data_IF_205393904727
#
_entry.id   IF_205393904727
#
_cell.length_a   1.000
_cell.length_b   1.000
_cell.length_c   1.000
_cell.angle_alpha   90.00
_cell.angle_beta   90.00
_cell.angle_gamma   90.00
#
_symmetry.space_group_name_H-M   'P 1'
#
loop_
_entity.id
_entity.type
_entity.pdbx_description
1 polymer ?
#
# COMPACT_ATOMS: atom_id res chain seq x y z
N UNK A 1 -0.15 19.78 3.98
CA UNK A 1 0.65 19.33 3.69
C UNK A 1 1.78 19.47 4.80
N UNK A 2 1.47 19.84 6.06
CA UNK A 2 2.45 20.00 7.60
C UNK A 2 1.09 18.95 8.40
N UNK A 3 1.98 18.54 9.13
CA UNK A 3 0.92 18.17 10.55
C UNK A 3 1.85 18.26 11.36
N UNK A 4 0.76 18.94 12.51
CA UNK A 4 2.13 19.22 14.04
C UNK A 4 3.67 19.72 13.75
N UNK A 5 4.06 20.54 12.40
CA UNK A 5 4.91 21.15 12.26
C UNK A 5 5.73 20.20 11.45
N UNK A 6 5.39 19.22 11.59
CA UNK A 6 6.27 18.17 10.20
C UNK A 6 5.86 18.40 8.98
N UNK A 7 6.88 18.04 8.27
CA UNK A 7 6.38 18.21 6.71
C UNK A 7 7.43 17.48 5.34
N UNK A 8 6.74 17.30 4.52
CA UNK A 8 7.48 16.33 3.68
C UNK A 8 7.98 16.74 2.15
N UNK A 9 8.77 16.87 1.61
CA UNK A 9 9.11 17.47 0.58
C UNK A 9 9.60 15.69 -0.22
N UNK A 10 9.14 15.88 -1.39
CA UNK A 10 9.46 14.46 -2.92
C UNK A 10 9.56 15.38 -3.80
N UNK A 11 10.97 15.36 -4.01
CA UNK A 11 11.36 16.26 -5.53
C UNK A 11 11.16 17.77 -5.31
N UNK A 12 11.74 18.09 -4.21
CA UNK A 12 11.38 19.49 -3.91
C UNK A 12 9.88 19.68 -4.22
N UNK A 13 8.78 19.19 -3.97
CA UNK A 13 7.40 19.64 -4.12
C UNK A 13 6.65 19.04 -2.67
N UNK A 14 5.83 19.99 -2.08
CA UNK A 14 5.38 19.35 -0.73
C UNK A 14 4.40 18.31 -1.25
N UNK A 15 4.51 17.04 0.12
CA UNK A 15 3.84 15.99 -0.03
C UNK A 15 2.53 15.90 0.87
N UNK A 16 1.85 15.50 1.29
CA UNK A 16 0.56 15.72 2.36
C UNK A 16 1.33 14.41 3.12
N UNK A 17 1.47 15.00 4.57
CA UNK A 17 1.51 14.02 5.87
C UNK A 17 0.06 13.69 6.35
N UNK A 18 0.08 12.39 6.50
CA UNK A 18 -1.27 11.96 7.03
C UNK A 18 -1.52 11.54 8.54
N UNK A 19 0.31 10.96 8.27
CA UNK A 19 0.31 10.08 10.24
C UNK A 19 1.86 10.57 10.55
N UNK A 20 2.37 10.81 11.24
CA UNK A 20 3.48 10.62 12.14
C UNK A 20 3.68 9.69 13.48
N UNK A 21 4.59 9.29 13.62
CA UNK A 21 4.54 8.03 15.29
C UNK A 21 6.37 8.57 15.14
N UNK A 22 6.70 9.06 16.54
CA UNK A 22 8.30 8.97 16.78
C UNK A 22 8.05 8.35 17.94
N UNK A 23 9.30 7.09 18.45
CA UNK A 23 9.30 6.66 19.50
C UNK A 23 9.95 7.53 20.62
N UNK A 24 10.94 8.15 19.87
CA UNK A 24 11.49 10.14 21.00
C UNK A 24 10.16 10.27 21.73
N UNK A 25 9.40 10.62 21.28
CA UNK A 25 8.28 11.54 22.11
C UNK A 25 6.58 10.71 22.02
N UNK A 26 6.69 9.55 21.89
CA UNK A 26 5.79 8.82 22.30
C UNK A 26 5.79 7.37 22.52
N UNK A 27 5.67 7.12 23.58
CA UNK A 27 6.41 5.66 24.12
C UNK A 27 5.44 4.48 23.33
N UNK A 28 3.97 4.33 22.25
CA UNK A 28 3.46 4.08 21.86
C UNK A 28 3.79 3.90 20.34
N UNK A 29 4.77 4.23 19.79
CA UNK A 29 5.22 4.44 18.79
C UNK A 29 6.65 3.18 18.85
N UNK A 30 6.63 2.45 18.21
CA UNK A 30 8.14 1.50 18.42
C UNK A 30 8.76 1.57 17.69
N UNK A 31 8.69 2.28 16.31
CA UNK A 31 9.70 3.17 15.61
C UNK A 31 9.24 4.58 15.42
N UNK A 32 9.94 5.01 15.17
CA UNK A 32 9.87 6.64 14.46
C UNK A 32 9.03 6.24 12.64
N UNK A 33 8.37 6.52 12.19
CA UNK A 33 7.27 6.54 11.05
C UNK A 33 6.63 7.96 10.28
N UNK A 34 6.84 8.29 9.07
CA UNK A 34 5.72 9.24 8.15
C UNK A 34 5.10 8.79 7.63
N UNK A 35 3.92 8.59 7.46
CA UNK A 35 2.95 8.18 5.99
C UNK A 35 2.19 9.41 5.68
N UNK A 36 3.32 9.99 4.26
CA UNK A 36 2.79 10.91 3.30
C UNK A 36 2.29 10.58 2.27
N UNK A 37 1.59 11.57 1.37
CA UNK A 37 1.09 10.78 -0.18
C UNK A 37 2.25 12.08 -0.72
N UNK A 38 2.62 11.66 -1.78
CA UNK A 38 3.30 11.95 -2.49
C UNK A 38 2.48 13.36 -3.80
N UNK A 39 2.82 14.60 -4.32
CA UNK A 39 2.14 15.19 -4.48
C UNK A 39 2.13 14.75 -6.06
N UNK A 40 1.32 15.07 -7.01
CA UNK A 40 1.23 14.74 -8.45
C UNK A 40 2.42 15.02 -8.94
N UNK A 41 3.01 14.40 -9.66
CA UNK A 41 4.37 14.75 -10.35
C UNK A 41 4.80 13.11 -11.14
N UNK A 42 5.37 13.89 -12.60
CA UNK A 42 5.40 12.64 -13.63
C UNK A 42 7.27 12.57 -13.49
N UNK A 43 7.89 13.54 -12.87
CA UNK A 43 9.34 13.33 -12.90
C UNK A 43 9.61 11.33 -12.87
N UNK A 44 10.66 10.91 -13.49
CA UNK A 44 10.92 9.80 -12.83
C UNK A 44 12.69 9.82 -12.73
N UNK A 45 13.09 8.86 -11.95
CA UNK A 45 14.51 8.64 -11.63
C UNK A 45 15.16 9.24 -10.31
N UNK A 46 15.85 9.46 -9.90
CA UNK A 46 16.80 9.67 -8.40
C UNK A 46 15.78 10.86 -8.23
N UNK A 47 15.48 11.62 -7.41
CA UNK A 47 14.63 12.56 -6.47
C UNK A 47 14.62 12.25 -4.85
N UNK A 48 15.42 13.81 -4.34
CA UNK A 48 15.36 14.31 -3.00
C UNK A 48 14.26 13.98 -2.23
N UNK A 49 13.71 13.24 -1.16
CA UNK A 49 13.06 13.06 0.22
C UNK A 49 13.77 14.13 1.00
N UNK A 50 13.28 14.90 1.54
CA UNK A 50 13.74 15.79 2.94
C UNK A 50 11.90 15.91 4.13
N UNK A 51 12.47 15.41 5.37
CA UNK A 51 11.59 15.70 5.98
C UNK A 51 12.04 16.96 6.69
N UNK A 52 11.08 17.41 7.48
CA UNK A 52 11.27 18.60 8.66
C UNK A 52 10.74 18.83 9.03
N UNK A 53 11.04 19.23 10.29
CA UNK A 53 10.28 19.31 11.65
C UNK A 53 10.81 20.63 12.27
N UNK A 54 9.52 21.24 11.99
CA UNK A 54 9.92 23.07 12.46
C UNK A 54 10.62 23.49 11.63
N UNK A 55 11.82 24.04 12.33
CA UNK A 55 12.94 24.65 11.31
C UNK A 55 14.31 23.95 10.84
N UNK A 56 14.22 22.45 11.73
CA UNK A 56 15.18 21.56 11.16
C UNK A 56 14.83 20.50 10.33
N UNK A 57 15.62 20.55 9.33
CA UNK A 57 15.73 19.63 7.99
C UNK A 57 16.59 18.41 7.98
N UNK A 58 15.80 16.96 7.37
CA UNK A 58 16.99 16.42 7.65
C UNK A 58 18.14 16.52 6.58
N UNK A 59 19.06 15.60 6.12
CA UNK A 59 19.43 15.53 4.92
C UNK A 59 18.52 15.01 3.57
N UNK A 60 18.73 15.25 2.42
CA UNK A 60 18.28 14.96 1.97
C UNK A 60 18.45 13.03 1.26
N UNK A 61 17.34 12.30 1.37
CA UNK A 61 17.41 11.06 1.33
C UNK A 61 16.89 10.84 -0.02
N UNK A 62 18.11 9.85 -1.09
CA UNK A 62 18.24 9.73 -2.75
C UNK A 62 16.63 8.31 -2.92
N UNK A 63 15.25 9.12 -3.23
CA UNK A 63 14.69 7.97 -3.76
C UNK A 63 14.28 7.89 -5.42
N UNK A 64 14.52 6.87 -6.07
CA UNK A 64 13.62 6.42 -7.09
C UNK A 64 12.60 6.73 -7.40
N UNK A 65 11.88 7.72 -7.88
CA UNK A 65 10.51 7.81 -8.43
C UNK A 65 10.27 7.36 -9.89
N UNK A 66 9.57 6.49 -9.81
CA UNK A 66 8.30 5.79 -10.76
C UNK A 66 7.53 5.97 -11.46
N UNK A 67 6.98 6.01 -12.61
CA UNK A 67 4.97 5.82 -13.03
C UNK A 67 4.45 4.85 -12.04
N UNK A 68 5.49 3.63 -12.30
CA UNK A 68 4.76 2.22 -11.19
C UNK A 68 5.51 1.65 -11.01
N UNK A 69 5.02 1.39 -9.56
CA UNK A 69 5.91 0.96 -8.17
C UNK A 69 5.24 0.18 -7.38
N UNK A 70 4.18 -1.20 -7.88
CA UNK A 70 3.25 -1.44 -7.24
C UNK A 70 3.31 -2.38 -5.85
N UNK A 71 2.83 -1.91 -4.58
CA UNK A 71 3.35 -2.33 -3.26
C UNK A 71 1.97 -2.70 -2.49
N UNK A 72 1.69 -3.74 -2.24
CA UNK A 72 0.63 -4.23 -1.11
C UNK A 72 1.14 -3.22 0.56
N UNK A 73 0.56 -3.02 0.74
CA UNK A 73 0.42 -2.40 2.51
C UNK A 73 0.40 -3.49 3.29
N UNK A 74 1.56 -3.17 4.46
CA UNK A 74 1.54 -4.52 5.24
C UNK A 74 0.90 -4.06 7.00
N UNK A 75 0.52 -5.42 7.41
CA UNK A 75 0.00 -4.97 8.63
C UNK A 75 1.44 -5.37 9.81
N UNK A 76 2.68 -6.02 9.13
CA UNK A 76 3.66 -6.09 9.98
C UNK A 76 5.04 -6.10 8.94
N UNK A 77 6.29 -6.30 9.49
CA UNK A 77 7.21 -6.27 8.94
C UNK A 77 7.66 -7.93 8.54
N UNK A 78 6.79 -9.18 9.07
CA UNK A 78 6.59 -10.40 8.33
C UNK A 78 5.72 -10.53 6.88
N UNK A 79 5.55 -9.56 6.63
CA UNK A 79 4.80 -9.16 5.14
C UNK A 79 3.69 -9.59 4.98
N UNK A 80 2.76 -9.73 5.88
CA UNK A 80 1.44 -9.97 5.75
C UNK A 80 0.12 -8.57 5.18
N UNK A 81 -0.45 -8.96 4.08
CA UNK A 81 -0.52 -7.84 3.13
C UNK A 81 -1.83 -7.47 4.23
N UNK A 82 -2.09 -5.83 4.05
CA UNK A 82 -3.42 -5.32 4.23
C UNK A 82 -5.07 -5.80 3.58
N UNK A 83 -5.36 -6.53 3.93
CA UNK A 83 -6.84 -7.06 3.46
C UNK A 83 -7.69 -7.51 4.00
N UNK A 84 -8.91 -7.45 4.13
CA UNK A 84 -10.22 -7.83 4.42
C UNK A 84 -11.17 -8.62 3.70
N UNK A 85 -11.45 -9.46 4.09
CA UNK A 85 -13.00 -10.13 3.96
C UNK A 85 -14.10 -9.26 3.31
N UNK A 86 -14.89 -10.02 2.79
CA UNK A 86 -15.72 -8.85 2.36
C UNK A 86 -16.80 -7.73 3.07
N UNK A 87 -16.41 -8.36 4.24
CA UNK A 87 -17.77 -7.71 5.52
C UNK A 87 -16.56 -7.15 6.23
N UNK A 88 -15.72 -6.76 5.70
CA UNK A 88 -14.39 -6.03 6.15
C UNK A 88 -13.46 -6.09 7.59
N UNK A 89 -13.75 -7.54 8.09
CA UNK A 89 -13.01 -8.65 9.23
C UNK A 89 -11.90 -8.65 8.53
N UNK A 90 -10.39 -8.22 9.08
CA UNK A 90 -9.00 -8.41 9.08
C UNK A 90 -8.68 -9.51 8.61
N UNK A 91 -8.07 -10.04 6.89
CA UNK A 91 -7.74 -11.01 6.59
C UNK A 91 -6.07 -11.32 7.41
N UNK A 92 -5.67 -12.69 8.35
CA UNK A 92 -4.23 -12.74 8.50
C UNK A 92 -4.93 -14.84 9.29
N UNK A 93 -3.06 -14.53 9.87
CA UNK A 93 -2.86 -15.49 10.34
C UNK A 93 -3.80 -15.15 12.17
N UNK A 94 -4.52 -16.26 12.53
CA UNK A 94 -5.64 -15.92 13.97
C UNK A 94 -4.47 -15.48 15.17
N UNK A 95 -3.46 -14.97 15.14
CA UNK A 95 -2.42 -14.56 15.78
C UNK A 95 -1.80 -13.07 15.78
N UNK A 96 -1.86 -12.89 14.58
CA UNK A 96 -1.50 -11.80 13.89
C UNK A 96 -2.49 -10.43 14.95
N UNK A 97 -3.55 -10.40 14.50
CA UNK A 97 -4.65 -9.62 15.74
C UNK A 97 -5.38 -10.88 16.38
N UNK A 98 -4.99 -10.99 17.55
CA UNK A 98 -6.13 -11.96 18.20
C UNK A 98 -7.88 -11.61 18.33
N UNK A 99 -8.58 -12.73 18.08
CA UNK A 99 -9.87 -12.02 17.83
C UNK A 99 -10.28 -10.78 16.84
N UNK A 100 -9.41 -10.59 15.75
CA UNK A 100 -9.59 -9.82 14.93
C UNK A 100 -9.36 -10.02 13.40
N UNK A 101 -8.26 -11.24 13.12
CA UNK A 101 -8.11 -11.39 11.86
C UNK A 101 -8.11 -13.18 12.14
N UNK A 102 -8.47 -13.29 10.59
CA UNK A 102 -9.20 -14.95 10.14
C UNK A 102 -7.90 -15.13 8.62
N UNK A 103 -8.04 -16.08 8.19
CA UNK A 103 -7.38 -16.63 7.40
C UNK A 103 -8.73 -16.51 6.47
N UNK A 104 -7.82 -15.67 5.08
CA UNK A 104 -8.85 -16.24 3.89
C UNK A 104 -9.34 -17.46 3.55
N UNK A 105 -10.39 -17.58 3.07
CA UNK A 105 -10.97 -19.25 2.56
C UNK A 105 -10.57 -19.24 1.12
N UNK A 106 -10.60 -20.51 0.48
CA UNK A 106 -10.24 -20.69 -0.90
C UNK A 106 -11.41 -20.45 -1.76
N UNK A 107 -11.42 -19.92 -2.85
CA UNK A 107 -12.90 -19.63 -3.53
C UNK A 107 -13.32 -18.25 -3.19
N UNK A 108 -12.96 -17.52 -2.22
CA UNK A 108 -13.63 -16.13 -1.90
C UNK A 108 -13.26 -14.90 -2.06
N UNK A 109 -13.44 -13.78 -2.56
CA UNK A 109 -13.26 -13.01 -2.78
C UNK A 109 -12.72 -12.00 -1.37
N UNK A 110 -11.52 -11.41 -1.64
CA UNK A 110 -11.14 -10.43 -0.79
C UNK A 110 -10.59 -8.92 -1.64
N UNK A 111 -10.61 -8.35 -0.20
CA UNK A 111 -10.19 -6.61 -0.91
C UNK A 111 -8.81 -6.75 -0.19
N UNK A 112 -7.53 -6.38 -0.68
CA UNK A 112 -6.37 -5.76 -1.10
C UNK A 112 -6.21 -4.75 -0.86
N UNK A 113 -5.50 -4.01 0.13
CA UNK A 113 -4.59 -2.78 -0.18
C UNK A 113 -3.79 -2.25 -0.26
N UNK A 114 -3.54 -1.73 -1.08
CA UNK A 114 -1.88 -1.49 -2.38
C UNK A 114 -2.05 0.41 -2.63
N UNK A 115 -0.75 0.57 -3.05
CA UNK A 115 -0.28 1.55 -3.78
C UNK A 115 0.11 1.28 -4.88
N UNK A 116 0.64 2.57 -5.85
CA UNK A 116 1.94 2.49 -6.70
C UNK A 116 1.24 1.72 -8.09
N UNK A 117 0.70 1.62 -8.35
CA UNK A 117 -0.21 1.25 -9.40
C UNK A 117 -0.75 2.13 -10.67
N UNK A 118 0.25 3.38 -10.45
CA UNK A 118 -0.03 4.18 -11.63
C UNK A 118 -0.99 4.81 -11.56
N UNK A 119 -1.64 5.78 -12.64
CA UNK A 119 -2.39 6.81 -12.79
C UNK A 119 -4.02 5.93 -12.59
N UNK A 120 -4.94 6.17 -12.56
CA UNK A 120 -6.40 5.51 -13.24
C UNK A 120 -6.88 6.09 -13.81
N UNK A 121 -7.88 5.45 -14.63
CA UNK A 121 -8.89 6.12 -15.47
C UNK A 121 -9.32 7.27 -14.86
N UNK A 122 -9.30 8.74 -15.80
CA UNK A 122 -9.70 9.55 -15.01
C UNK A 122 -8.46 10.60 -14.26
N UNK A 123 -8.95 11.94 -14.41
CA UNK A 123 -8.11 13.05 -13.55
C UNK A 123 -8.06 13.31 -12.40
N UNK A 124 -6.44 12.91 -11.78
CA UNK A 124 -6.70 13.39 -10.94
C UNK A 124 -6.22 14.97 -10.45
N UNK A 125 -6.71 15.09 -9.12
CA UNK A 125 -6.18 16.78 -8.71
C UNK A 125 -5.58 16.75 -7.62
N UNK A 126 -4.38 17.47 -7.60
CA UNK A 126 -3.22 17.05 -6.51
C UNK A 126 -3.95 18.07 -4.98
N UNK A 127 -4.05 17.35 -4.08
CA UNK A 127 -4.74 17.81 -2.66
C UNK A 127 -6.00 17.27 -2.65
N UNK A 128 -6.74 16.66 -3.35
CA UNK A 128 -8.22 16.57 -2.92
C UNK A 128 -8.21 15.61 -1.79
N UNK A 129 -9.53 15.71 -1.02
CA UNK A 129 -9.77 15.05 0.17
C UNK A 129 -10.35 13.44 -0.22
N UNK A 130 -10.91 13.16 -1.71
CA UNK A 130 -11.48 12.49 -2.51
C UNK A 130 -11.44 11.95 -3.68
N UNK A 131 -10.98 11.05 -3.91
CA UNK A 131 -10.40 10.66 -5.79
C UNK A 131 -10.43 9.28 -5.80
N UNK A 132 -10.78 8.85 -7.02
CA UNK A 132 -11.43 7.29 -7.31
C UNK A 132 -10.94 7.38 -9.19
N UNK A 133 -10.87 6.12 -9.04
CA UNK A 133 -10.77 5.77 -10.25
C UNK A 133 -10.47 3.95 -11.09
N UNK A 134 -11.01 3.58 -11.41
CA UNK A 134 -10.41 2.02 -11.97
C UNK A 134 -9.21 2.32 -12.96
N UNK A 135 -8.18 1.22 -12.55
CA UNK A 135 -6.90 1.17 -13.26
C UNK A 135 -7.48 0.94 -14.66
N UNK A 136 -6.50 1.11 -15.72
CA UNK A 136 -6.98 0.76 -17.36
C UNK A 136 -7.27 -0.30 -17.79
N UNK A 137 -6.05 -1.28 -16.74
CA UNK A 137 -6.05 -2.42 -16.93
C UNK A 137 -6.18 -3.55 -15.45
N UNK A 138 -6.83 -4.65 -15.40
CA UNK A 138 -6.50 -5.62 -14.42
C UNK A 138 -5.04 -5.83 -13.78
N UNK A 139 -4.08 -5.44 -12.77
CA UNK A 139 -3.25 -6.22 -12.32
C UNK A 139 -3.35 -7.96 -12.94
N UNK A 140 -2.46 -8.74 -13.25
CA UNK A 140 -2.13 -10.19 -13.29
C UNK A 140 -1.34 -10.40 -11.60
N UNK A 141 -2.13 -10.98 -10.82
CA UNK A 141 -1.91 -11.45 -9.50
C UNK A 141 -1.47 -13.08 -8.85
N UNK A 142 -0.91 -13.12 -8.72
CA UNK A 142 -0.77 -14.27 -8.24
C UNK A 142 -1.22 -15.23 -6.66
N UNK A 143 -1.25 -16.30 -6.37
CA UNK A 143 -1.89 -16.87 -4.75
C UNK A 143 -0.89 -17.85 -4.63
N UNK A 144 0.29 -18.01 -3.83
CA UNK A 144 0.35 -20.26 -3.88
C UNK A 144 1.43 -20.39 -5.42
N UNK A 145 1.85 -19.04 -6.21
CA UNK A 145 1.98 -19.57 -7.35
C UNK A 145 1.09 -19.47 -8.35
N UNK A 146 -0.80 -19.42 -8.10
CA UNK A 146 -1.43 -20.15 -8.81
C UNK A 146 -2.27 -19.06 -9.69
N UNK A 147 -2.45 -18.22 -10.68
CA UNK A 147 -3.44 -17.29 -10.67
C UNK A 147 -4.64 -16.94 -10.22
N UNK A 148 -4.41 -15.94 -9.97
CA UNK A 148 -5.57 -15.17 -9.28
C UNK A 148 -6.61 -14.30 -10.25
N UNK A 149 -8.09 -14.36 -10.28
CA UNK A 149 -8.86 -13.18 -10.62
C UNK A 149 -8.79 -12.31 -9.76
N UNK A 150 -9.23 -11.49 -10.92
CA UNK A 150 -9.85 -9.75 -10.03
C UNK A 150 -10.89 -9.64 -10.74
N UNK A 151 -11.85 -9.13 -9.64
CA UNK A 151 -13.20 -8.78 -9.99
C UNK A 151 -12.89 -6.64 -10.44
N UNK A 152 -12.06 -6.48 -9.79
CA UNK A 152 -11.63 -4.84 -9.58
C UNK A 152 -10.63 -4.87 -9.30
N UNK A 153 -10.02 -3.25 -9.77
CA UNK A 153 -8.54 -2.80 -9.17
C UNK A 153 -8.86 -1.02 -9.81
N UNK A 154 -8.38 -0.59 -8.63
CA UNK A 154 -8.51 0.90 -9.03
C UNK A 154 -7.86 1.57 -7.52
N UNK A 155 -8.07 3.01 -7.89
CA UNK A 155 -7.63 3.54 -6.49
C UNK A 155 -8.98 4.12 -6.20
N UNK A 156 -9.33 4.26 -4.68
CA UNK A 156 -10.54 4.30 -3.95
C UNK A 156 -10.41 5.41 -2.92
N UNK A 157 -8.91 5.90 -2.45
CA UNK A 157 -8.93 7.09 -1.68
C UNK A 157 -7.71 7.94 -2.51
N UNK A 158 -7.10 8.91 -2.18
CA UNK A 158 -5.95 9.77 -2.51
C UNK A 158 -5.12 8.83 -2.22
N UNK A 159 -4.35 8.27 -2.90
CA UNK A 159 -2.80 7.32 -2.95
C UNK A 159 -3.54 5.92 -2.56
N UNK A 160 -4.70 5.20 -2.13
CA UNK A 160 -4.90 3.86 -1.55
C UNK A 160 -5.40 3.59 -2.88
N UNK A 161 -4.91 2.21 -3.28
CA UNK A 161 -5.72 1.27 -4.37
C UNK A 161 -6.35 0.29 -3.85
N UNK A 162 -7.05 -0.32 -4.01
CA UNK A 162 -8.24 -1.64 -3.59
C UNK A 162 -8.08 -2.96 -4.95
N UNK A 163 -8.05 -4.00 -3.94
CA UNK A 163 -7.58 -4.99 -5.59
C UNK A 163 -8.47 -6.15 -4.95
N UNK A 164 -10.01 -6.28 -5.57
CA UNK A 164 -10.58 -7.45 -5.50
C UNK A 164 -9.86 -8.88 -6.04
N UNK A 165 -9.37 -9.83 -5.26
CA UNK A 165 -9.22 -10.75 -5.61
C UNK A 165 -9.82 -12.41 -4.92
N UNK A 166 -9.88 -12.84 -6.17
CA UNK A 166 -9.95 -14.33 -5.69
C UNK A 166 -9.32 -15.49 -5.05
N UNK A 167 -9.39 -15.82 -3.71
CA UNK A 167 -8.51 -16.76 -3.51
C UNK A 167 -8.57 -18.04 -4.54
N UNK A 168 -7.41 -18.72 -5.25
CA UNK A 168 -7.93 -19.69 -6.44
C UNK A 168 -7.95 -20.54 -5.13
N UNK A 169 -8.87 -21.67 -6.10
CA UNK A 169 -9.36 -23.11 -5.41
C UNK A 169 -8.69 -23.91 -4.98
N UNK A 170 -6.86 -24.04 -5.59
CA UNK A 170 -5.88 -24.83 -4.94
C UNK A 170 -5.12 -24.54 -4.12
N UNK A 171 -5.06 -23.11 -3.27
CA UNK A 171 -4.43 -22.53 -2.77
C UNK A 171 -4.11 -23.43 -1.13
N UNK A 172 -2.89 -23.93 -1.09
CA UNK A 172 -3.28 -24.65 0.32
C UNK A 172 -3.17 -24.10 1.35
N UNK A 173 -3.80 -24.57 2.29
CA UNK A 173 -3.72 -23.72 4.06
C UNK A 173 -2.27 -23.74 4.61
N UNK A 174 -2.11 -22.60 4.95
CA UNK A 174 -1.60 -21.65 5.57
C UNK A 174 -0.62 -20.40 4.92
N UNK A 175 0.38 -19.44 5.23
CA UNK A 175 0.63 -18.63 4.61
C UNK A 175 1.25 -19.10 3.17
N UNK A 176 0.75 -18.30 1.94
CA UNK A 176 1.13 -18.23 0.81
C UNK A 176 1.50 -16.87 0.44
N UNK A 177 2.62 -16.80 -0.67
CA UNK A 177 3.20 -15.84 -0.95
C UNK A 177 1.91 -15.17 -2.26
N UNK A 178 2.01 -13.81 -2.22
CA UNK A 178 0.88 -12.99 -2.91
C UNK A 178 1.89 -12.35 -3.51
N UNK A 179 1.73 -12.51 -4.85
CA UNK A 179 2.26 -11.30 -6.10
C UNK A 179 1.45 -10.50 -7.18
N UNK A 180 1.36 -9.25 -7.25
CA UNK A 180 0.89 -8.69 -8.47
C UNK A 180 1.52 -7.95 -9.34
N UNK A 181 1.36 -7.81 -10.72
CA UNK A 181 2.28 -7.31 -11.65
C UNK A 181 1.66 -6.62 -12.45
N UNK A 182 1.81 -5.48 -12.66
CA UNK A 182 1.33 -4.12 -13.35
C UNK A 182 2.12 -3.20 -13.96
N UNK A 183 2.08 -2.51 -15.62
CA UNK A 183 2.77 -2.15 -16.27
C UNK A 183 4.55 -2.75 -16.35
N UNK A 184 4.72 -3.93 -16.43
CA UNK A 184 5.86 -4.27 -15.96
C UNK A 184 6.32 -4.15 -15.19
N UNK A 185 5.83 -4.03 -13.67
CA UNK A 185 6.58 -4.13 -12.52
C UNK A 185 5.59 -4.84 -11.67
N UNK A 186 6.44 -5.15 -10.53
CA UNK A 186 6.05 -6.32 -10.49
C UNK A 186 6.15 -5.84 -8.39
N UNK A 187 4.63 -6.30 -7.69
CA UNK A 187 5.09 -5.61 -6.23
C UNK A 187 6.80 -6.73 -5.39
N UNK A 188 6.95 -6.15 -4.27
CA UNK A 188 7.92 -6.41 -3.65
C UNK A 188 7.57 -7.90 -3.16
N UNK A 189 8.99 -9.28 -2.95
CA UNK A 189 8.67 -10.03 -3.01
C UNK A 189 8.88 -10.26 -0.94
N UNK A 190 8.22 -11.19 -0.47
CA UNK A 190 7.70 -11.78 0.87
C UNK A 190 6.73 -11.11 1.17
N UNK A 191 5.44 -10.61 0.42
CA UNK A 191 4.21 -10.29 0.76
C UNK A 191 3.33 -12.11 0.50
N UNK A 192 2.40 -11.74 1.99
CA UNK A 192 2.12 -13.11 1.94
C UNK A 192 0.50 -12.93 2.34
N UNK A 193 -0.62 -13.70 2.69
CA UNK A 193 -1.89 -14.21 2.60
C UNK A 193 -1.71 -15.30 3.05
N UNK A 194 -2.87 -15.48 4.31
CA UNK A 194 -2.88 -16.65 5.19
C UNK A 194 -4.18 -17.21 4.48
N UNK A 195 -4.30 -18.32 4.12
CA UNK A 195 -5.20 -19.00 3.48
C UNK A 195 -5.52 -20.33 4.67
N UNK A 196 -6.96 -20.86 5.07
CA UNK A 196 -7.71 -22.16 5.64
C UNK A 196 -8.81 -22.16 5.07
#
# INVERSE_FOLDING_TARGET
>A
TQLHGISVTVNNRPAFVYFYCSAATDPSCASDQINALTPLDSTTGQVPVIVTNGSASSAPFSATMKTIAPSFLLFSTQGYIVATHTDYSLIGPANLYPGKSTPAKTGETIAAYAVGFGLPNGTLTNGSSSQSGSLPALPVCKIGGNNAALAFAGLVSPGLYQLNITIPPSTPSGDNPISCTYGGSATPSGDLITVQ
#
